data_IF_050983909201
#
_entry.id   IF_050983909201
#
_cell.length_a   1.000
_cell.length_b   1.000
_cell.length_c   1.000
_cell.angle_alpha   90.00
_cell.angle_beta   90.00
_cell.angle_gamma   90.00
#
_symmetry.space_group_name_H-M   'P 1'
#
loop_
_entity.id
_entity.type
_entity.pdbx_description
1 polymer ?
#
# COMPACT_ATOMS: atom_id res chain seq x y z
N UNK A 1 -30.90 -9.50 -6.27
CA UNK A 1 -30.36 -8.86 -5.28
C UNK A 1 -28.58 -8.84 -5.44
N UNK A 2 -28.53 -7.41 -5.82
CA UNK A 2 -26.83 -6.77 -5.72
C UNK A 2 -26.23 -6.68 -4.14
N UNK A 3 -25.07 -7.21 -4.22
CA UNK A 3 -24.17 -7.78 -3.38
C UNK A 3 -23.12 -6.55 -3.59
N UNK A 4 -22.76 -5.82 -2.31
CA UNK A 4 -21.23 -4.91 -2.48
C UNK A 4 -20.05 -5.50 -1.29
N UNK A 5 -18.96 -5.57 -2.29
CA UNK A 5 -17.74 -6.31 -2.09
C UNK A 5 -16.79 -5.39 -1.87
N UNK A 6 -15.97 -5.66 -0.43
CA UNK A 6 -14.47 -5.00 -0.46
C UNK A 6 -13.61 -6.20 -1.45
N UNK A 7 -11.92 -5.80 -2.05
CA UNK A 7 -11.56 -6.83 -1.77
C UNK A 7 -10.77 -6.83 -0.39
N UNK A 8 -9.92 -8.09 0.11
CA UNK A 8 -9.57 -8.34 1.37
C UNK A 8 -8.24 -8.03 1.62
N UNK A 9 -7.64 -8.35 0.54
CA UNK A 9 -5.78 -7.94 0.70
C UNK A 9 -5.05 -6.96 -0.23
N UNK A 10 -4.48 -6.35 0.23
CA UNK A 10 -3.55 -5.62 -0.35
C UNK A 10 -2.75 -6.12 -1.57
N UNK A 11 -2.72 -5.35 -2.63
CA UNK A 11 -1.76 -5.31 -3.86
C UNK A 11 -0.35 -4.48 -3.90
N UNK A 12 0.60 -4.83 -4.37
CA UNK A 12 1.70 -4.19 -4.65
C UNK A 12 1.08 -3.70 -6.06
N UNK A 13 1.93 -2.24 -6.51
CA UNK A 13 2.34 -1.41 -7.44
C UNK A 13 3.93 -0.63 -7.50
N UNK A 14 3.82 -0.69 -8.45
CA UNK A 14 5.31 0.12 -9.09
C UNK A 14 4.59 0.96 -10.64
N UNK A 15 5.06 2.48 -10.51
CA UNK A 15 4.96 3.14 -11.18
C UNK A 15 6.28 2.67 -12.63
N UNK A 16 5.52 2.36 -13.84
CA UNK A 16 6.13 2.29 -14.89
C UNK A 16 6.82 3.31 -15.29
N UNK A 17 8.37 3.57 -15.95
CA UNK A 17 9.51 4.68 -16.20
C UNK A 17 10.04 4.66 -17.32
N UNK A 18 9.54 3.58 -18.48
CA UNK A 18 9.81 2.76 -19.15
C UNK A 18 11.08 2.13 -19.12
N UNK A 19 12.27 2.27 -18.49
CA UNK A 19 13.09 1.30 -17.85
C UNK A 19 13.05 -0.26 -18.75
N UNK A 20 14.25 -0.49 -19.36
CA UNK A 20 14.57 -1.82 -19.79
C UNK A 20 14.83 -2.63 -18.63
N UNK A 21 15.34 -2.41 -17.32
CA UNK A 21 15.06 -2.89 -16.25
C UNK A 21 13.37 -3.21 -15.54
N UNK A 22 12.36 -2.44 -15.78
CA UNK A 22 10.56 -2.96 -15.86
C UNK A 22 10.63 -3.86 -16.72
N UNK A 23 11.01 -3.77 -18.00
CA UNK A 23 10.24 -4.15 -18.99
C UNK A 23 10.61 -5.74 -18.91
N UNK A 24 12.16 -6.02 -18.47
CA UNK A 24 12.57 -7.15 -18.35
C UNK A 24 11.97 -7.69 -17.06
N UNK A 25 11.89 -7.14 -15.81
CA UNK A 25 11.17 -7.41 -14.54
C UNK A 25 9.51 -8.04 -14.80
N UNK A 26 8.56 -7.02 -15.28
CA UNK A 26 7.46 -7.35 -15.29
C UNK A 26 7.03 -8.18 -16.70
N UNK A 27 8.11 -8.93 -17.64
CA UNK A 27 7.72 -9.18 -19.16
C UNK A 27 7.06 -8.36 -19.93
N UNK A 28 7.24 -6.98 -19.59
CA UNK A 28 6.86 -6.42 -21.05
C UNK A 28 6.93 -6.32 -22.39
N UNK A 29 6.58 -7.00 -23.31
CA UNK A 29 6.63 -6.77 -24.76
C UNK A 29 6.23 -6.08 -25.51
N UNK A 30 7.01 -5.80 -26.58
CA UNK A 30 6.39 -5.06 -27.72
C UNK A 30 5.18 -5.55 -28.51
N UNK A 31 4.18 -4.83 -28.94
CA UNK A 31 3.00 -5.65 -29.35
C UNK A 31 2.63 -6.75 -30.44
N UNK A 32 3.64 -5.97 -31.49
CA UNK A 32 4.33 -6.52 -32.78
C UNK A 32 4.86 -7.72 -32.20
N UNK A 33 5.29 -7.52 -31.52
CA UNK A 33 6.35 -9.07 -31.46
C UNK A 33 5.75 -10.23 -30.45
N UNK A 34 4.31 -9.45 -30.05
CA UNK A 34 3.75 -10.61 -28.49
C UNK A 34 2.85 -11.57 -29.26
N UNK A 35 2.50 -11.34 -30.93
CA UNK A 35 1.26 -12.10 -31.23
C UNK A 35 -0.23 -11.64 -31.26
N UNK A 36 -0.31 -10.40 -30.14
CA UNK A 36 -1.05 -9.75 -29.73
C UNK A 36 -2.00 -8.82 -30.49
N UNK A 37 -2.13 -8.41 -32.08
CA UNK A 37 -2.22 -7.98 -33.04
C UNK A 37 -3.91 -7.41 -32.64
N UNK A 38 -3.61 -6.55 -32.02
CA UNK A 38 -5.38 -5.78 -31.26
C UNK A 38 -5.74 -4.80 -32.60
N UNK A 39 -6.53 -5.36 -33.67
CA UNK A 39 -6.75 -4.22 -34.47
C UNK A 39 -7.13 -2.44 -34.38
N UNK A 40 -7.33 -2.21 -33.10
CA UNK A 40 -7.67 -1.35 -32.67
C UNK A 40 -6.31 0.02 -31.77
N UNK A 41 -5.50 -0.62 -32.25
CA UNK A 41 -3.79 0.25 -32.05
C UNK A 41 -3.21 0.28 -32.94
N UNK A 42 -3.56 1.94 -33.31
CA UNK A 42 -2.80 2.75 -34.13
C UNK A 42 -1.47 3.22 -34.01
N UNK A 43 -0.79 2.44 -33.19
CA UNK A 43 0.89 2.72 -33.00
C UNK A 43 1.17 1.26 -32.50
N UNK A 44 2.58 0.50 -32.66
CA UNK A 44 3.04 -0.03 -31.69
C UNK A 44 3.51 0.42 -30.06
N UNK A 45 3.22 -0.35 -29.70
CA UNK A 45 3.20 0.12 -28.12
C UNK A 45 4.21 -0.86 -27.01
N UNK A 46 4.14 -1.00 -25.78
CA UNK A 46 4.69 -1.57 -25.26
C UNK A 46 3.20 -2.22 -24.17
N UNK A 47 3.47 -3.96 -23.81
CA UNK A 47 2.23 -4.50 -23.59
C UNK A 47 2.66 -5.40 -22.35
N UNK A 48 1.61 -5.53 -21.31
CA UNK A 48 1.88 -7.03 -20.40
C UNK A 48 1.39 -7.83 -20.71
N UNK A 49 1.60 -9.51 -21.35
CA UNK A 49 0.71 -9.98 -21.41
C UNK A 49 0.13 -10.51 -20.27
N UNK A 50 -1.19 -10.79 -20.64
CA UNK A 50 -1.88 -11.42 -19.43
C UNK A 50 -2.80 -12.94 -19.73
N UNK A 51 -3.57 -13.20 -18.78
CA UNK A 51 -4.40 -14.73 -19.25
C UNK A 51 -5.34 -14.22 -20.18
N UNK A 52 -5.87 -12.76 -19.87
CA UNK A 52 -7.13 -12.30 -21.12
C UNK A 52 -6.63 -11.43 -22.05
N UNK A 53 -4.97 -11.46 -22.43
CA UNK A 53 -4.47 -10.63 -23.65
C UNK A 53 -3.30 -10.20 -23.31
N UNK A 54 -2.89 -9.47 -24.43
CA UNK A 54 -1.97 -8.19 -24.02
C UNK A 54 -2.87 -7.18 -23.23
N UNK A 55 -2.43 -6.41 -22.22
CA UNK A 55 -3.03 -4.57 -21.94
C UNK A 55 -1.95 -3.66 -21.66
N UNK A 56 -1.85 -2.80 -22.52
CA UNK A 56 -1.36 -1.58 -23.17
C UNK A 56 -0.72 -1.25 -21.43
N UNK A 57 0.79 -0.80 -21.89
CA UNK A 57 1.12 0.01 -20.43
C UNK A 57 1.91 1.53 -21.43
N UNK A 58 1.70 2.34 -20.67
CA UNK A 58 2.88 3.51 -20.91
C UNK A 58 3.10 4.08 -20.27
N UNK A 59 4.28 4.94 -19.97
CA UNK A 59 5.41 5.60 -19.43
C UNK A 59 4.17 6.51 -18.45
N UNK A 60 4.11 6.03 -16.83
CA UNK A 60 3.89 6.82 -16.41
C UNK A 60 2.61 5.94 -15.07
N UNK A 61 1.97 4.90 -16.47
CA UNK A 61 1.08 3.76 -15.57
C UNK A 61 1.51 3.07 -14.74
N UNK A 62 0.64 2.47 -13.74
CA UNK A 62 1.05 1.54 -12.71
C UNK A 62 0.91 0.10 -12.99
N UNK A 63 2.21 -0.75 -12.94
CA UNK A 63 2.25 -1.86 -12.96
C UNK A 63 1.52 -2.42 -11.53
N UNK A 64 0.93 -3.48 -11.11
CA UNK A 64 0.09 -3.74 -9.99
C UNK A 64 0.41 -5.09 -10.33
N UNK A 65 0.34 -5.89 -9.02
CA UNK A 65 1.08 -7.15 -8.80
C UNK A 65 -0.47 -8.12 -7.98
N UNK A 66 -0.83 -9.01 -8.67
CA UNK A 66 -1.96 -9.77 -7.65
C UNK A 66 -1.22 -10.52 -6.84
N UNK A 67 -2.15 -11.84 -6.38
CA UNK A 67 -1.87 -12.94 -5.41
C UNK A 67 -0.81 -14.01 -5.97
N UNK A 68 -1.27 -14.25 -6.86
CA UNK A 68 -0.70 -15.28 -7.95
C UNK A 68 0.62 -14.81 -8.48
N UNK A 69 1.44 -13.93 -8.07
CA UNK A 69 2.07 -13.28 -8.97
C UNK A 69 1.84 -12.50 -10.57
N UNK A 70 0.93 -12.48 -10.85
CA UNK A 70 0.34 -12.07 -12.06
C UNK A 70 0.59 -10.37 -12.13
N UNK A 71 0.98 -9.91 -13.40
CA UNK A 71 0.66 -7.98 -13.52
C UNK A 71 -0.05 -7.83 -14.54
N UNK A 72 -0.63 -6.81 -14.39
CA UNK A 72 -1.37 -6.01 -15.13
C UNK A 72 -1.14 -4.40 -15.05
N UNK A 73 -1.40 -3.78 -15.73
CA UNK A 73 -1.23 -1.88 -15.99
C UNK A 73 -2.43 -1.57 -15.50
N UNK A 74 -2.62 -0.44 -14.78
CA UNK A 74 -3.52 0.57 -14.53
C UNK A 74 -2.99 1.91 -14.83
N UNK A 75 -4.01 2.90 -15.55
CA UNK A 75 -3.76 4.19 -15.88
C UNK A 75 -3.32 5.26 -14.15
N UNK A 76 -2.40 6.02 -14.46
CA UNK A 76 -2.05 6.46 -13.68
C UNK A 76 -3.01 7.48 -12.70
N UNK A 77 -4.18 8.06 -13.67
CA UNK A 77 -5.28 8.69 -12.88
C UNK A 77 -6.11 7.73 -12.59
N UNK A 78 -6.74 6.70 -12.99
CA UNK A 78 -7.03 5.38 -12.18
C UNK A 78 -7.08 5.12 -11.00
N UNK A 79 -5.40 4.88 -10.86
CA UNK A 79 -4.46 4.39 -10.27
C UNK A 79 -4.89 5.03 -8.60
N UNK A 80 -4.49 6.68 -9.41
CA UNK A 80 -4.51 7.50 -8.14
C UNK A 80 -6.15 7.80 -7.07
N UNK A 81 -6.93 7.59 -7.99
CA UNK A 81 -8.17 7.82 -7.89
C UNK A 81 -9.19 6.38 -6.97
N UNK A 82 -7.98 5.09 -7.58
CA UNK A 82 -8.88 3.85 -6.77
C UNK A 82 -8.07 3.05 -5.68
N UNK A 83 -7.09 3.75 -5.38
CA UNK A 83 -5.62 3.14 -4.19
C UNK A 83 -5.20 4.41 -3.72
N UNK A 84 -5.05 3.85 -2.27
CA UNK A 84 -4.36 4.67 -1.56
C UNK A 84 -2.92 4.01 -0.57
N UNK A 85 -2.04 4.30 -0.50
CA UNK A 85 -0.74 3.92 0.54
C UNK A 85 -1.30 3.34 1.77
N UNK A 86 -0.75 2.27 1.98
CA UNK A 86 -0.74 1.71 3.62
C UNK A 86 -0.09 2.97 4.77
N UNK A 87 -0.66 2.96 5.47
CA UNK A 87 0.08 3.95 6.41
C UNK A 87 1.10 3.47 6.86
N UNK A 88 2.35 4.32 7.06
CA UNK A 88 3.87 3.84 7.25
C UNK A 88 3.02 3.44 9.33
N UNK A 89 3.77 3.16 10.10
CA UNK A 89 4.04 2.78 11.35
C UNK A 89 4.93 2.76 12.36
N UNK A 90 5.15 3.12 13.33
CA UNK A 90 6.60 2.66 14.30
C UNK A 90 6.15 0.99 14.58
N UNK A 91 7.40 0.51 15.05
CA UNK A 91 7.50 -1.07 15.29
C UNK A 91 6.67 -1.18 16.43
N UNK A 92 6.29 -0.17 17.87
CA UNK A 92 5.99 -0.44 19.03
C UNK A 92 4.26 0.00 18.58
N UNK A 93 3.96 0.54 17.83
CA UNK A 93 1.96 0.56 17.25
C UNK A 93 2.04 -0.75 16.62
N UNK A 94 2.41 -1.19 15.60
CA UNK A 94 2.41 -2.24 14.94
C UNK A 94 2.13 -3.65 15.87
N UNK A 95 3.39 -3.86 17.17
CA UNK A 95 3.54 -4.78 18.37
C UNK A 95 2.07 -4.86 19.02
N UNK A 96 1.86 -3.31 19.22
CA UNK A 96 0.82 -3.53 19.95
C UNK A 96 -0.98 -3.54 18.81
N UNK A 97 -0.82 -3.26 17.89
CA UNK A 97 -2.42 -3.84 16.76
C UNK A 97 -1.85 -5.40 16.66
N UNK A 98 -1.03 -6.03 16.56
CA UNK A 98 -0.80 -7.61 16.76
C UNK A 98 -0.90 -8.04 17.78
N UNK A 99 -0.76 -7.84 19.21
CA UNK A 99 -0.92 -8.40 20.67
C UNK A 99 -2.59 -7.94 20.81
N UNK A 100 -3.28 -6.93 20.12
CA UNK A 100 -4.59 -6.65 20.62
C UNK A 100 -5.43 -7.83 19.61
N UNK A 101 -4.54 -8.23 18.29
CA UNK A 101 -5.59 -9.02 17.64
C UNK A 101 -5.90 -10.28 18.38
N UNK A 102 -4.53 -10.32 18.55
CA UNK A 102 -4.01 -12.01 19.43
C UNK A 102 -4.98 -12.28 20.32
N UNK A 103 -5.23 -11.34 21.25
CA UNK A 103 -6.05 -11.28 22.59
C UNK A 103 -7.18 -11.05 21.97
N UNK A 104 -7.75 -10.93 20.98
CA UNK A 104 -9.08 -10.56 20.50
C UNK A 104 -9.75 -8.92 21.81
N UNK A 105 -8.76 -8.08 21.69
CA UNK A 105 -8.74 -6.67 22.24
C UNK A 105 -9.05 -6.18 21.30
N UNK A 106 -10.54 -5.33 21.39
CA UNK A 106 -11.29 -4.64 20.59
C UNK A 106 -10.52 -3.10 20.04
N UNK A 107 -10.63 -2.37 18.66
CA UNK A 107 -10.25 -1.36 18.23
C UNK A 107 -10.85 -0.58 19.42
N UNK A 108 -11.41 0.02 20.01
CA UNK A 108 -11.53 0.81 21.17
C UNK A 108 -11.14 0.78 22.42
N UNK A 109 -10.96 -0.89 22.93
CA UNK A 109 -10.14 -1.36 23.71
C UNK A 109 -8.89 -0.90 23.82
N UNK A 110 -8.08 -1.12 22.39
CA UNK A 110 -6.40 -1.15 21.62
C UNK A 110 -6.73 0.88 21.85
N UNK A 111 -7.67 1.73 21.69
CA UNK A 111 -7.05 2.93 21.73
C UNK A 111 -7.53 3.33 22.92
N UNK A 112 -8.05 2.76 24.09
CA UNK A 112 -7.79 2.95 25.30
C UNK A 112 -6.71 3.55 26.45
N UNK A 113 -7.00 4.90 26.65
CA UNK A 113 -6.16 5.32 27.43
C UNK A 113 -4.94 5.14 28.16
N UNK A 114 -5.77 4.17 28.80
CA UNK A 114 -4.98 3.57 30.29
C UNK A 114 -4.73 1.69 30.02
N UNK A 115 -4.47 1.86 28.78
CA UNK A 115 -4.49 0.59 28.48
C UNK A 115 -3.47 0.32 27.52
N UNK A 116 -3.13 1.42 27.07
CA UNK A 116 -2.06 1.68 26.09
C UNK A 116 -0.72 1.48 26.40
N UNK A 117 0.32 0.79 25.88
CA UNK A 117 1.76 0.61 26.57
C UNK A 117 2.69 2.26 26.30
N UNK A 118 3.02 2.39 26.87
CA UNK A 118 4.03 3.72 26.94
C UNK A 118 4.62 5.02 25.50
N UNK A 119 4.96 3.94 24.72
CA UNK A 119 5.61 3.37 23.75
C UNK A 119 4.74 4.40 22.56
N UNK A 120 2.93 3.56 22.41
CA UNK A 120 2.14 3.76 21.84
C UNK A 120 1.31 5.12 22.11
N UNK A 121 1.48 4.76 23.26
CA UNK A 121 0.61 6.25 23.92
C UNK A 121 1.49 7.46 23.53
N UNK A 122 2.80 7.62 23.69
CA UNK A 122 3.44 9.11 23.43
C UNK A 122 3.99 9.10 21.90
N UNK A 123 3.92 8.01 21.31
CA UNK A 123 3.63 8.57 19.75
C UNK A 123 2.25 8.95 19.25
N UNK A 124 1.38 8.32 19.64
CA UNK A 124 -0.09 9.06 19.10
C UNK A 124 -0.50 9.95 19.76
N UNK A 125 0.27 10.80 20.90
CA UNK A 125 -0.72 11.75 21.69
C UNK A 125 0.37 12.81 21.89
N UNK A 126 1.56 12.73 21.89
CA UNK A 126 2.79 13.82 22.64
C UNK A 126 3.60 14.41 21.69
N UNK A 127 3.71 15.59 21.68
CA UNK A 127 5.09 16.44 20.63
C UNK A 127 6.11 15.82 21.19
N UNK A 128 7.00 15.44 19.94
CA UNK A 128 8.08 14.89 19.96
C UNK A 128 9.16 15.20 20.81
N UNK A 129 9.93 14.45 21.44
CA UNK A 129 10.96 15.33 22.67
C UNK A 129 10.37 16.06 23.36
N UNK A 130 9.52 15.88 23.86
CA UNK A 130 8.42 16.96 25.15
C UNK A 130 7.67 15.66 25.89
N UNK A 131 6.93 16.64 26.77
CA UNK A 131 5.71 15.89 27.50
C UNK A 131 4.45 16.10 27.74
N UNK A 132 4.40 17.12 26.35
CA UNK A 132 2.92 18.17 26.42
C UNK A 132 2.31 17.15 24.88
N UNK A 133 0.98 17.56 25.47
CA UNK A 133 -0.08 16.51 24.40
C UNK A 133 -0.64 17.28 23.24
N UNK A 134 -0.54 17.07 22.05
CA UNK A 134 -1.06 17.66 20.65
C UNK A 134 -2.27 16.64 20.76
N UNK A 135 -3.41 17.70 20.47
CA UNK A 135 -4.88 17.71 20.19
C UNK A 135 -4.74 17.21 18.76
N UNK A 136 -3.89 17.76 17.58
CA UNK A 136 -4.14 17.59 16.28
C UNK A 136 -3.65 16.51 16.00
N UNK A 137 -2.26 16.10 16.20
CA UNK A 137 -1.50 14.94 16.50
C UNK A 137 -1.99 13.72 16.49
N UNK A 138 -2.90 13.69 18.05
CA UNK A 138 -3.77 12.56 18.79
C UNK A 138 -4.80 12.02 17.65
N UNK A 139 -5.72 12.76 17.10
CA UNK A 139 -6.43 13.26 16.21
C UNK A 139 -5.73 11.68 14.85
N UNK A 140 -4.92 12.83 14.27
CA UNK A 140 -4.41 12.47 12.93
C UNK A 140 -4.15 10.78 12.98
N UNK A 141 -3.33 10.32 14.28
CA UNK A 141 -2.81 8.92 14.66
C UNK A 141 -3.79 8.38 14.88
N UNK A 142 -4.99 8.54 15.47
CA UNK A 142 -5.99 8.06 15.88
C UNK A 142 -6.72 7.15 14.32
N UNK A 143 -7.02 7.89 13.18
CA UNK A 143 -7.26 7.68 12.30
C UNK A 143 -6.08 6.52 11.43
N UNK A 144 -5.05 7.29 11.41
CA UNK A 144 -4.33 6.63 10.67
C UNK A 144 -3.93 4.97 11.70
N UNK A 145 -3.93 4.88 12.66
CA UNK A 145 -4.19 3.43 13.32
C UNK A 145 -5.54 3.14 13.56
N UNK A 146 -6.62 3.32 13.19
CA UNK A 146 -7.64 2.53 11.94
C UNK A 146 -7.74 2.14 10.68
N UNK A 147 -7.01 3.08 9.98
CA UNK A 147 -6.48 2.35 8.70
C UNK A 147 -5.91 1.41 8.98
N UNK A 148 -4.49 1.40 9.56
CA UNK A 148 -3.69 0.62 9.94
C UNK A 148 -4.19 -0.64 10.15
N UNK A 149 -5.05 -0.79 11.02
CA UNK A 149 -6.04 -1.75 11.68
C UNK A 149 -6.60 -2.65 10.87
N UNK A 150 -7.24 -1.84 9.83
CA UNK A 150 -8.88 -2.45 9.47
C UNK A 150 -7.59 -2.68 7.65
N UNK A 151 -6.91 -2.27 6.91
CA UNK A 151 -6.10 -2.23 5.78
C UNK A 151 -5.28 -2.57 5.81
N UNK A 152 -3.94 -2.91 6.76
CA UNK A 152 -2.83 -2.84 6.95
C UNK A 152 -2.00 -2.14 7.03
N UNK A 153 -0.74 -2.15 7.12
CA UNK A 153 0.09 -1.13 7.39
C UNK A 153 1.65 -1.55 6.58
N UNK A 154 2.53 -0.47 6.83
CA UNK A 154 4.20 -0.69 6.36
C UNK A 154 4.60 -0.01 8.03
N UNK A 155 6.18 -1.05 8.42
CA UNK A 155 6.79 -0.70 9.80
C UNK A 155 7.14 0.48 8.95
N UNK A 156 8.03 1.49 9.75
CA UNK A 156 9.18 2.27 9.71
C UNK A 156 10.00 1.55 10.10
N UNK A 157 11.34 1.61 8.45
CA UNK A 157 12.67 1.16 8.66
C UNK A 157 13.37 1.75 9.93
N UNK A 158 13.75 0.78 10.72
CA UNK A 158 14.99 1.34 11.95
C UNK A 158 16.03 1.96 11.47
N UNK A 159 15.86 3.20 11.19
CA UNK A 159 17.66 4.25 11.60
C UNK A 159 17.85 3.37 12.82
N UNK A 160 18.83 2.76 12.99
CA UNK A 160 19.34 2.32 13.62
C UNK A 160 20.48 3.74 14.23
N UNK A 161 20.14 4.92 14.77
CA UNK A 161 20.55 5.80 15.82
C UNK A 161 22.05 4.89 16.53
N UNK A 162 22.51 4.40 16.36
CA UNK A 162 24.28 3.58 16.61
C UNK A 162 25.08 4.22 15.94
N UNK A 163 25.24 5.89 16.05
CA UNK A 163 26.40 6.85 16.24
C UNK A 163 27.02 6.62 16.85
N UNK A 164 28.63 6.42 16.73
CA UNK A 164 29.32 6.33 18.16
C UNK A 164 29.81 7.13 18.74
#
# INVERSE_FOLDING_TARGET
MIKIYRKTVTIKAEQFDGSQKMIKKYGIEDSAESGYNDSDWEDEGLCIPTKEGCLRINNGDWVATGIEGEHWPIADDVFRKTYAELPVIPKAVADWIEECKDKSISIGDMLCSERRPEKMRDWMALTPGTYQFDYARYQKHQELIARAWLDGYQVEAQHDTRTD
#
